data_IF_896302858806
#
_entry.id   IF_896302858806
#
_cell.length_a   1.000
_cell.length_b   1.000
_cell.length_c   1.000
_cell.angle_alpha   90.00
_cell.angle_beta   90.00
_cell.angle_gamma   90.00
#
_symmetry.space_group_name_H-M   'P 1'
#
loop_
_entity.id
_entity.type
_entity.pdbx_description
1 polymer ?
#
# COMPACT_ATOMS: atom_id res chain seq x y z
N UNK A 1 27.37 7.06 58.97
CA UNK A 1 25.45 7.10 58.74
C UNK A 1 25.15 8.81 58.18
N UNK A 2 23.84 9.12 57.16
CA UNK A 2 23.52 7.89 56.46
C UNK A 2 23.00 9.32 55.25
N UNK A 3 23.23 8.62 53.75
CA UNK A 3 22.79 9.55 52.81
C UNK A 3 21.65 10.46 52.92
N UNK A 4 21.30 11.52 52.51
CA UNK A 4 20.28 12.24 51.90
C UNK A 4 19.79 11.42 50.87
N UNK A 5 18.61 10.63 51.32
CA UNK A 5 17.47 10.09 50.05
C UNK A 5 17.40 11.12 49.39
N UNK A 6 17.58 10.74 47.99
CA UNK A 6 16.63 11.01 46.81
C UNK A 6 15.59 11.57 46.91
N UNK A 7 15.11 12.70 46.15
CA UNK A 7 14.08 13.52 46.04
C UNK A 7 12.99 12.90 45.21
N UNK A 8 12.38 11.78 46.05
CA UNK A 8 11.40 11.34 45.26
C UNK A 8 10.29 12.35 46.79
N UNK A 9 9.11 13.24 46.09
CA UNK A 9 7.97 13.83 46.66
C UNK A 9 7.06 12.18 46.55
N UNK A 10 6.75 12.76 48.53
CA UNK A 10 5.66 11.48 49.29
C UNK A 10 4.55 12.22 49.03
N UNK A 11 3.20 11.15 48.79
CA UNK A 11 1.74 11.80 48.79
C UNK A 11 1.49 13.21 49.88
N UNK A 12 1.96 12.79 51.23
CA UNK A 12 1.94 13.95 52.34
C UNK A 12 2.65 15.30 52.16
N UNK A 13 3.17 15.39 51.00
CA UNK A 13 4.02 16.82 50.98
C UNK A 13 3.49 17.52 50.27
N UNK A 14 1.92 17.28 49.53
CA UNK A 14 1.25 18.14 48.54
C UNK A 14 -0.39 18.02 48.99
N UNK A 15 -0.91 19.20 49.60
CA UNK A 15 -1.81 19.53 50.52
C UNK A 15 -3.11 18.69 49.25
N UNK A 16 -4.13 18.11 50.02
CA UNK A 16 -4.88 17.54 49.26
C UNK A 16 -5.41 17.24 47.68
N UNK A 17 -5.18 18.32 47.15
CA UNK A 17 -5.10 18.41 45.72
C UNK A 17 -4.24 17.96 45.01
N UNK A 18 -2.43 17.54 45.56
CA UNK A 18 -1.85 17.15 44.76
C UNK A 18 -1.48 15.52 45.29
N UNK A 19 -2.00 15.39 46.30
CA UNK A 19 -2.48 13.94 46.63
C UNK A 19 -3.24 13.12 45.01
N UNK A 20 -4.81 14.11 45.00
CA UNK A 20 -5.35 13.54 43.94
C UNK A 20 -4.92 14.05 42.42
N UNK A 21 -3.75 14.59 42.18
CA UNK A 21 -3.23 14.78 40.79
C UNK A 21 -2.24 13.45 40.55
N UNK A 22 -1.90 13.30 41.89
CA UNK A 22 -0.65 11.78 41.44
C UNK A 22 -1.66 10.79 41.60
N UNK A 23 -2.49 10.49 41.85
CA UNK A 23 -3.45 9.36 41.41
C UNK A 23 -4.62 9.51 40.40
N UNK A 24 -4.23 10.66 39.65
CA UNK A 24 -5.43 10.95 38.56
C UNK A 24 -4.22 10.48 37.31
N UNK A 25 -2.78 11.05 37.78
CA UNK A 25 -1.67 10.79 36.45
C UNK A 25 -1.13 9.45 36.30
N UNK A 26 -1.21 8.73 37.71
CA UNK A 26 -1.36 7.20 37.53
C UNK A 26 -2.31 6.48 37.09
N UNK A 27 -3.46 6.69 37.20
CA UNK A 27 -4.02 6.36 36.73
C UNK A 27 -4.17 6.79 34.91
N UNK A 28 -3.56 7.83 34.36
CA UNK A 28 -3.97 8.32 33.15
C UNK A 28 -2.58 7.42 32.41
N UNK A 29 -1.43 7.14 33.43
CA UNK A 29 -0.50 6.81 33.00
C UNK A 29 -0.07 5.03 32.43
N UNK A 30 -1.55 5.00 32.73
CA UNK A 30 -2.16 3.23 32.27
C UNK A 30 -3.10 2.99 31.28
N UNK A 31 -3.46 4.60 30.89
CA UNK A 31 -4.06 4.20 29.57
C UNK A 31 -3.37 3.56 28.82
N UNK A 32 -3.38 2.71 27.57
CA UNK A 32 -3.29 2.33 26.25
C UNK A 32 -3.96 3.26 25.62
N UNK A 33 -3.29 4.07 24.41
CA UNK A 33 -4.19 4.96 23.54
C UNK A 33 -3.50 3.91 21.95
N UNK A 34 -2.37 4.97 22.12
CA UNK A 34 -1.26 4.46 20.76
C UNK A 34 -0.25 4.34 20.99
N UNK A 35 0.21 3.63 20.22
CA UNK A 35 2.01 3.29 19.95
C UNK A 35 2.74 2.95 18.62
N UNK A 36 3.85 3.64 18.80
CA UNK A 36 4.69 2.83 17.61
C UNK A 36 5.11 1.63 17.83
N UNK A 37 4.38 0.74 16.57
CA UNK A 37 4.70 -0.59 16.65
C UNK A 37 5.89 -1.24 15.36
N UNK A 38 6.25 -2.21 15.81
CA UNK A 38 6.81 -2.97 14.70
C UNK A 38 6.31 -4.54 13.91
N UNK A 39 6.02 -4.72 13.14
CA UNK A 39 5.47 -5.98 12.58
C UNK A 39 6.82 -7.23 13.09
N UNK A 40 5.90 -8.13 13.39
CA UNK A 40 7.23 -9.52 13.98
C UNK A 40 6.67 -10.50 13.22
N UNK A 41 5.23 -10.95 13.00
CA UNK A 41 4.60 -11.94 11.86
C UNK A 41 3.34 -11.08 11.07
N UNK A 42 3.19 -11.71 9.67
CA UNK A 42 1.60 -11.31 9.31
C UNK A 42 1.01 -12.72 9.06
N UNK A 43 -0.57 -12.70 9.53
CA UNK A 43 -1.44 -13.69 9.38
C UNK A 43 -2.35 -13.36 8.44
N UNK A 44 -2.34 -14.09 7.03
CA UNK A 44 -2.93 -13.41 6.08
C UNK A 44 -3.00 -12.47 5.21
N UNK A 45 -3.32 -12.36 3.53
CA UNK A 45 -3.12 -11.22 3.10
C UNK A 45 -4.22 -11.45 1.62
N UNK A 46 -3.47 -10.78 0.70
CA UNK A 46 -4.14 -10.66 -0.57
C UNK A 46 -5.48 -10.60 -0.83
N UNK A 47 -6.45 -10.75 -1.25
CA UNK A 47 -7.59 -10.94 -1.22
C UNK A 47 -8.74 -11.57 -0.43
N UNK A 48 -8.36 -12.31 0.34
CA UNK A 48 -8.83 -12.71 1.60
C UNK A 48 -9.33 -11.30 2.70
N UNK A 49 -10.40 -11.54 3.45
CA UNK A 49 -10.15 -10.55 4.50
C UNK A 49 -9.47 -10.14 4.90
N UNK A 50 -9.38 -9.03 5.63
CA UNK A 50 -8.37 -8.59 6.31
C UNK A 50 -8.13 -9.40 7.25
N UNK A 51 -6.44 -9.50 7.39
CA UNK A 51 -5.62 -10.16 8.12
C UNK A 51 -4.96 -9.69 9.32
N UNK A 52 -4.53 -10.01 10.19
CA UNK A 52 -3.60 -9.78 11.29
C UNK A 52 -2.20 -9.91 11.18
N UNK A 53 -1.58 -9.10 12.00
CA UNK A 53 -0.21 -8.79 12.48
C UNK A 53 -0.13 -9.20 13.94
N UNK A 54 1.26 -9.72 14.26
CA UNK A 54 2.00 -9.70 15.61
C UNK A 54 2.58 -8.13 15.67
N UNK A 55 2.46 -7.95 16.47
CA UNK A 55 3.19 -6.51 16.75
C UNK A 55 3.80 -5.86 17.95
N UNK A 56 5.34 -6.00 17.90
CA UNK A 56 5.86 -5.26 19.00
C UNK A 56 5.94 -3.60 19.14
N UNK A 57 5.48 -2.76 20.40
CA UNK A 57 5.84 -1.58 20.68
C UNK A 57 7.32 -0.98 20.95
N UNK A 58 7.54 -0.24 19.96
CA UNK A 58 9.07 0.18 20.03
C UNK A 58 9.70 1.70 21.23
N UNK A 59 8.48 2.14 21.83
CA UNK A 59 8.95 2.69 23.02
C UNK A 59 9.29 1.58 23.96
N UNK A 60 10.31 1.56 24.98
CA UNK A 60 10.42 0.47 26.09
C UNK A 60 9.82 1.34 26.97
N UNK A 61 9.59 0.15 28.15
CA UNK A 61 9.40 0.76 29.29
C UNK A 61 10.70 1.26 30.30
N UNK A 62 10.55 1.83 31.20
CA UNK A 62 11.55 2.55 31.99
C UNK A 62 11.26 2.18 33.66
N UNK A 63 12.15 0.70 34.41
CA UNK A 63 11.89 0.59 35.63
C UNK A 63 11.81 1.52 36.55
N UNK A 64 11.88 1.03 37.52
CA UNK A 64 12.34 2.36 39.02
C UNK A 64 13.78 2.55 39.11
N UNK A 65 14.54 1.53 38.54
CA UNK A 65 16.18 1.80 38.74
C UNK A 65 16.70 1.98 37.70
N UNK A 66 15.80 2.68 36.14
CA UNK A 66 16.24 3.17 35.01
C UNK A 66 16.75 2.46 34.00
N UNK A 67 16.22 0.58 34.14
CA UNK A 67 16.61 -0.29 33.11
C UNK A 67 15.21 -0.37 32.14
N UNK A 68 16.17 -0.39 30.98
CA UNK A 68 15.14 -0.76 29.91
C UNK A 68 14.49 -2.42 29.99
N UNK A 69 12.96 -1.94 29.81
CA UNK A 69 12.15 -3.47 29.27
C UNK A 69 12.07 -3.43 27.95
N UNK A 70 12.11 -4.29 27.55
CA UNK A 70 11.50 -4.25 25.78
C UNK A 70 10.12 -4.30 26.15
N UNK A 71 8.79 -4.07 25.28
CA UNK A 71 7.63 -4.88 25.05
C UNK A 71 7.50 -6.02 24.63
N UNK A 72 6.92 -7.00 25.51
CA UNK A 72 6.11 -8.10 24.50
C UNK A 72 5.38 -7.84 23.40
N UNK A 73 5.32 -8.79 22.59
CA UNK A 73 4.84 -9.10 21.14
C UNK A 73 2.95 -9.02 21.77
N UNK A 74 2.20 -8.22 20.97
CA UNK A 74 0.81 -8.38 20.74
C UNK A 74 0.38 -8.72 19.48
N UNK A 75 -0.09 -9.74 19.98
CA UNK A 75 -0.47 -11.10 18.90
C UNK A 75 -2.06 -10.52 18.29
N UNK A 76 -2.34 -11.13 16.93
CA UNK A 76 -3.93 -11.11 16.25
C UNK A 76 -4.23 -9.60 16.38
N UNK A 77 -3.21 -8.84 15.88
CA UNK A 77 -3.82 -7.09 15.77
C UNK A 77 -4.03 -7.23 14.27
N UNK A 78 -5.46 -6.64 14.13
CA UNK A 78 -6.32 -6.21 12.57
C UNK A 78 -5.69 -5.47 11.86
N UNK A 79 -4.73 -5.29 10.42
CA UNK A 79 -3.92 -4.90 9.88
C UNK A 79 -5.53 -3.42 9.47
N UNK A 80 -5.12 -2.43 9.03
CA UNK A 80 -6.30 -1.43 8.43
C UNK A 80 -5.75 -1.85 6.40
N UNK A 81 -7.04 -2.17 6.24
CA UNK A 81 -6.87 -1.87 4.50
C UNK A 81 -8.23 -0.72 4.12
N UNK A 82 -6.99 -0.46 3.10
CA UNK A 82 -7.94 1.09 2.39
C UNK A 82 -9.29 0.16 1.82
N UNK A 83 -10.32 -0.17 2.58
CA UNK A 83 -11.38 -0.65 1.91
C UNK A 83 -12.60 0.38 1.61
N UNK A 84 -13.43 0.08 0.83
CA UNK A 84 -14.81 0.91 0.42
C UNK A 84 -15.82 -0.18 -0.17
N UNK A 85 -16.81 -0.66 0.82
CA UNK A 85 -18.09 -1.86 0.21
C UNK A 85 -16.99 -2.97 -0.30
N UNK A 86 -17.12 -3.11 -1.57
CA UNK A 86 -16.38 -4.56 -2.44
C UNK A 86 -15.01 -3.74 -3.04
N UNK A 87 -14.58 -2.66 -2.73
CA UNK A 87 -13.37 -2.05 -3.75
C UNK A 87 -12.42 -2.04 -2.33
N UNK A 88 -10.86 -2.04 -3.14
CA UNK A 88 -9.67 -1.83 -2.20
C UNK A 88 -8.44 -1.51 -2.84
N UNK A 89 -8.20 -0.98 -1.90
CA UNK A 89 -6.30 -1.02 -2.10
C UNK A 89 -5.66 -1.80 -0.99
N UNK A 90 -5.44 -3.05 -1.70
CA UNK A 90 -4.51 -4.33 -1.22
C UNK A 90 -2.69 -4.30 -0.83
N UNK A 91 -2.76 -3.32 0.65
CA UNK A 91 -0.78 -3.33 0.97
C UNK A 91 -0.94 -3.66 1.60
N UNK A 92 -0.65 -5.35 2.03
CA UNK A 92 -0.23 -5.98 2.78
C UNK A 92 0.91 -5.68 3.76
N UNK A 93 1.34 -5.25 5.06
CA UNK A 93 1.84 -5.78 6.00
C UNK A 93 2.91 -6.66 5.64
N UNK A 94 4.34 -5.84 5.90
CA UNK A 94 5.46 -7.20 5.80
C UNK A 94 6.12 -7.17 7.06
N UNK A 95 6.79 -8.24 7.63
CA UNK A 95 7.86 -8.37 9.01
C UNK A 95 8.81 -7.29 9.18
N UNK A 96 8.75 -6.82 9.45
CA UNK A 96 9.52 -5.22 9.90
C UNK A 96 8.77 -4.09 9.52
N UNK A 97 7.59 -3.60 9.43
CA UNK A 97 7.32 -2.49 8.95
C UNK A 97 6.60 -1.76 10.33
N UNK A 98 7.14 -0.78 10.27
CA UNK A 98 6.98 0.40 11.24
C UNK A 98 5.38 1.03 10.96
N UNK A 99 4.55 0.93 11.94
CA UNK A 99 3.30 1.58 12.22
C UNK A 99 2.74 1.71 13.30
N UNK A 100 1.80 2.46 13.32
CA UNK A 100 0.92 2.82 14.97
C UNK A 100 0.12 1.77 15.05
N UNK A 101 -0.29 1.30 15.83
CA UNK A 101 -1.13 0.82 16.79
C UNK A 101 -2.11 1.26 17.77
N UNK A 102 -3.16 1.43 17.39
CA UNK A 102 -4.47 2.56 18.10
C UNK A 102 -5.27 1.20 19.29
N UNK A 103 -5.57 1.69 20.71
CA UNK A 103 -6.27 0.39 21.65
C UNK A 103 -7.38 1.08 21.72
N UNK A 104 -8.44 0.29 21.16
CA UNK A 104 -9.55 1.15 21.95
C UNK A 104 -10.34 0.91 22.81
N UNK A 105 -11.23 2.02 23.81
CA UNK A 105 -11.59 2.40 24.38
C UNK A 105 -12.66 1.06 25.16
N UNK A 106 -12.87 0.30 24.62
CA UNK A 106 -13.26 -1.04 25.22
C UNK A 106 -12.82 -1.85 24.34
N UNK A 107 -13.26 -3.68 24.89
CA UNK A 107 -12.97 -4.56 24.20
C UNK A 107 -13.66 -4.51 23.29
N UNK A 108 -12.81 -5.33 22.30
CA UNK A 108 -13.18 -5.38 20.56
C UNK A 108 -13.19 -7.14 20.36
N UNK A 109 -13.00 -7.67 20.82
CA UNK A 109 -12.83 -9.07 20.62
C UNK A 109 -14.44 -9.49 19.91
N UNK A 110 -15.59 -9.50 20.53
CA UNK A 110 -16.76 -10.14 19.83
C UNK A 110 -16.96 -9.36 18.59
N UNK A 111 -16.75 -8.05 18.71
CA UNK A 111 -16.58 -7.19 17.04
C UNK A 111 -15.43 -7.91 16.04
N UNK A 112 -14.13 -8.00 16.53
CA UNK A 112 -13.49 -8.83 15.29
C UNK A 112 -13.60 -10.27 15.27
N UNK A 113 -14.76 -10.94 15.87
CA UNK A 113 -15.36 -12.12 15.59
C UNK A 113 -16.70 -11.97 14.95
N UNK A 114 -17.19 -11.24 15.06
CA UNK A 114 -19.06 -11.18 14.32
C UNK A 114 -18.98 -10.21 13.13
N UNK A 115 -18.05 -9.19 13.17
CA UNK A 115 -17.80 -8.20 11.90
C UNK A 115 -19.12 -7.41 12.40
N UNK A 116 -19.79 -7.47 13.83
CA UNK A 116 -21.16 -6.35 13.67
C UNK A 116 -21.10 -5.85 14.96
N UNK A 117 -22.02 -5.04 15.34
CA UNK A 117 -22.46 -4.49 16.65
C UNK A 117 -22.52 -5.33 17.66
N UNK A 118 -21.75 -5.73 18.89
CA UNK A 118 -21.46 -6.35 19.63
C UNK A 118 -21.49 -6.07 21.35
N UNK A 119 -21.49 -6.60 21.94
CA UNK A 119 -21.30 -6.04 23.19
C UNK A 119 -20.19 -6.35 23.55
N UNK A 120 -19.25 -5.78 24.37
CA UNK A 120 -17.57 -6.11 24.84
C UNK A 120 -17.58 -7.41 25.50
N UNK A 121 -16.75 -8.28 25.80
CA UNK A 121 -16.61 -9.77 26.13
C UNK A 121 -16.22 -9.39 27.46
N UNK A 122 -15.17 -8.68 27.61
CA UNK A 122 -14.94 -7.76 29.15
C UNK A 122 -14.83 -6.52 29.85
N UNK A 123 -14.67 -6.21 30.91
CA UNK A 123 -14.48 -4.64 30.73
C UNK A 123 -13.15 -3.78 30.65
N UNK A 124 -12.34 -4.83 30.30
CA UNK A 124 -11.09 -4.10 29.57
C UNK A 124 -11.46 -3.12 28.92
N UNK A 125 -10.54 -1.65 29.11
CA UNK A 125 -10.24 -0.58 28.56
C UNK A 125 -9.28 -0.09 28.20
N UNK A 126 -8.53 0.17 27.01
CA UNK A 126 -7.27 0.97 26.74
C UNK A 126 -6.18 -0.19 27.18
N UNK A 127 -6.33 -1.58 26.41
CA UNK A 127 -5.78 -2.89 26.84
C UNK A 127 -5.13 -3.39 25.39
N UNK A 128 -4.24 -3.86 25.26
CA UNK A 128 -3.17 -4.74 24.13
C UNK A 128 -3.62 -5.13 23.65
N UNK A 129 -4.76 -6.42 24.02
CA UNK A 129 -5.18 -7.12 23.29
C UNK A 129 -6.80 -6.59 22.14
N UNK A 130 -6.82 -5.11 22.31
CA UNK A 130 -7.95 -4.58 21.70
C UNK A 130 -7.65 -3.59 20.61
N UNK A 131 -6.12 -3.96 20.24
CA UNK A 131 -5.04 -3.44 19.24
C UNK A 131 -5.82 -2.92 17.71
N UNK A 132 -5.61 -1.98 16.96
CA UNK A 132 -5.54 -2.02 15.46
C UNK A 132 -4.34 -1.32 15.46
N UNK A 133 -3.77 -1.85 14.11
CA UNK A 133 -2.79 -1.38 13.21
C UNK A 133 -2.83 -0.58 11.98
N UNK A 134 -2.35 0.53 11.96
CA UNK A 134 -1.86 1.26 10.94
C UNK A 134 -0.55 1.66 10.23
N UNK A 135 -0.40 0.80 8.87
CA UNK A 135 0.86 0.84 8.76
C UNK A 135 1.20 2.06 8.16
N UNK A 136 2.94 2.38 7.95
CA UNK A 136 3.74 3.61 6.86
C UNK A 136 4.24 4.64 7.33
N UNK A 137 4.68 4.36 8.63
CA UNK A 137 4.89 5.74 9.13
C UNK A 137 6.46 5.93 9.03
N UNK A 138 7.74 4.58 9.24
CA UNK A 138 8.69 4.59 9.58
C UNK A 138 9.44 4.34 8.57
N UNK A 139 8.87 3.52 7.41
CA UNK A 139 9.34 2.27 6.71
C UNK A 139 10.45 2.87 5.63
N UNK A 140 10.76 2.58 4.95
CA UNK A 140 12.81 2.41 4.09
C UNK A 140 11.82 2.49 2.66
N UNK A 141 12.45 3.03 1.89
CA UNK A 141 12.42 3.44 0.23
C UNK A 141 11.37 2.38 -0.30
N UNK A 142 10.37 2.39 -0.88
CA UNK A 142 9.69 1.68 -1.56
C UNK A 142 10.00 1.49 -2.34
N UNK A 143 10.50 0.02 -3.40
CA UNK A 143 10.68 -0.84 -4.07
C UNK A 143 9.45 -0.73 -5.33
N UNK A 144 8.21 -0.61 -5.07
CA UNK A 144 7.40 -0.37 -5.83
C UNK A 144 6.20 0.52 -5.28
N UNK A 145 5.20 1.57 -6.69
CA UNK A 145 4.84 2.74 -5.68
C UNK A 145 3.77 3.00 -6.70
N UNK A 146 2.84 4.00 -6.39
CA UNK A 146 1.86 5.09 -6.93
C UNK A 146 2.60 5.75 -6.61
N UNK A 147 3.24 7.18 -7.48
CA UNK A 147 3.61 8.48 -7.06
C UNK A 147 2.87 9.60 -7.53
N UNK A 148 2.24 10.52 -6.48
CA UNK A 148 1.78 11.59 -7.27
C UNK A 148 2.42 12.99 -6.81
N UNK A 149 2.95 13.46 -7.78
CA UNK A 149 3.86 14.77 -7.83
C UNK A 149 3.29 15.71 -8.70
N UNK A 150 4.49 17.15 -8.78
CA UNK A 150 3.75 18.12 -9.09
C UNK A 150 4.57 17.29 -11.06
N UNK A 151 5.46 16.71 -11.38
CA UNK A 151 5.41 16.48 -12.47
C UNK A 151 4.31 15.29 -13.27
N UNK A 152 3.23 15.05 -12.21
CA UNK A 152 2.52 14.05 -12.49
C UNK A 152 2.43 12.54 -11.43
N UNK A 153 1.91 11.74 -12.36
CA UNK A 153 1.45 10.46 -11.74
C UNK A 153 2.61 9.37 -12.18
N UNK A 154 3.34 8.77 -11.48
CA UNK A 154 4.35 7.48 -11.48
C UNK A 154 3.90 6.38 -11.22
N UNK A 155 3.67 5.22 -12.00
CA UNK A 155 3.29 3.88 -11.47
C UNK A 155 4.57 3.18 -12.02
N UNK A 156 5.10 2.69 -10.70
CA UNK A 156 6.18 1.45 -11.28
C UNK A 156 6.36 0.49 -10.39
N UNK A 157 6.66 -0.84 -10.81
CA UNK A 157 6.70 -2.45 -10.48
C UNK A 157 8.13 -2.68 -11.07
N UNK A 158 8.86 -3.63 -10.12
CA UNK A 158 10.32 -4.24 -10.47
C UNK A 158 9.87 -5.31 -11.46
N UNK A 159 8.42 -5.88 -11.71
CA UNK A 159 8.53 -7.15 -12.18
C UNK A 159 7.31 -7.08 -13.11
N UNK A 160 5.94 -6.12 -13.20
CA UNK A 160 5.33 -6.07 -13.73
C UNK A 160 4.45 -5.39 -13.64
N UNK A 161 3.36 -4.84 -14.84
CA UNK A 161 1.93 -4.14 -14.19
C UNK A 161 1.22 -5.18 -15.40
N UNK A 162 -0.63 -5.21 -14.80
CA UNK A 162 -0.83 -6.19 -15.28
C UNK A 162 -2.09 -5.01 -15.13
N UNK A 163 -3.15 -4.78 -16.54
CA UNK A 163 -3.99 -4.31 -16.04
C UNK A 163 -5.37 -5.25 -16.75
N UNK A 164 -6.02 -5.56 -16.42
CA UNK A 164 -7.47 -6.35 -16.53
C UNK A 164 -8.52 -5.64 -16.24
N UNK A 165 -9.64 -5.68 -17.52
CA UNK A 165 -10.71 -4.65 -17.63
C UNK A 165 -11.56 -5.60 -18.63
N UNK A 166 -12.95 -5.35 -18.98
CA UNK A 166 -13.52 -5.51 -20.00
C UNK A 166 -13.02 -4.36 -21.03
N UNK A 167 -12.32 -3.07 -20.88
CA UNK A 167 -12.72 -2.25 -21.52
C UNK A 167 -11.43 -1.69 -20.60
N UNK A 168 -10.25 -1.26 -21.53
CA UNK A 168 -9.36 -0.18 -21.11
C UNK A 168 -9.35 1.32 -22.51
N UNK A 169 -9.28 2.45 -22.06
CA UNK A 169 -9.10 3.53 -22.50
C UNK A 169 -7.94 4.18 -22.29
N UNK A 170 -6.91 4.77 -23.26
CA UNK A 170 -6.14 5.63 -22.78
C UNK A 170 -6.06 6.84 -23.51
N UNK A 171 -7.02 8.26 -23.36
CA UNK A 171 -6.50 9.12 -23.84
C UNK A 171 -5.74 10.21 -23.37
N UNK A 172 -4.68 10.46 -24.66
CA UNK A 172 -3.65 11.36 -24.57
C UNK A 172 -3.49 11.96 -26.06
N UNK A 173 -2.58 13.43 -26.28
CA UNK A 173 -2.12 13.59 -27.19
C UNK A 173 -1.33 13.01 -28.23
N UNK A 174 -0.36 12.14 -27.19
CA UNK A 174 0.44 11.40 -27.26
C UNK A 174 0.99 10.04 -26.65
N UNK A 175 1.05 8.98 -26.86
CA UNK A 175 1.48 7.21 -26.51
C UNK A 175 2.50 7.25 -26.89
N UNK A 176 3.29 6.78 -26.15
CA UNK A 176 4.79 6.26 -26.55
C UNK A 176 4.98 4.98 -25.53
N UNK A 177 5.58 3.70 -26.37
CA UNK A 177 5.70 2.73 -26.03
C UNK A 177 7.33 2.52 -26.28
N UNK A 178 8.16 2.26 -25.28
CA UNK A 178 9.64 2.18 -25.17
C UNK A 178 9.92 0.70 -25.13
N UNK A 179 9.92 -0.25 -26.38
CA UNK A 179 10.10 -2.14 -26.40
C UNK A 179 9.05 -2.29 -27.01
N UNK A 180 9.25 -3.86 -26.74
CA UNK A 180 8.37 -4.78 -27.92
C UNK A 180 6.81 -4.57 -28.01
N UNK A 181 6.17 -4.56 -28.23
CA UNK A 181 4.67 -4.46 -28.42
C UNK A 181 4.16 -6.02 -29.21
N UNK A 182 3.16 -6.67 -28.32
CA UNK A 182 2.59 -7.51 -28.41
C UNK A 182 1.04 -7.13 -28.68
N UNK A 183 0.52 -7.47 -29.91
CA UNK A 183 -0.95 -7.27 -29.29
C UNK A 183 -1.58 -8.44 -30.01
N UNK A 184 -2.71 -9.14 -29.14
CA UNK A 184 -3.34 -10.45 -29.84
C UNK A 184 -5.22 -9.65 -30.47
N UNK A 185 -5.24 -9.39 -31.78
CA UNK A 185 -5.81 -8.63 -32.09
C UNK A 185 -6.19 -7.56 -32.91
N UNK A 186 -6.99 -6.80 -33.92
CA UNK A 186 -7.16 -5.85 -34.73
C UNK A 186 -6.14 -4.97 -34.21
N UNK A 187 -5.11 -4.19 -35.02
CA UNK A 187 -4.26 -2.73 -34.69
C UNK A 187 -5.33 -1.91 -35.67
N UNK A 188 -5.99 -0.86 -35.46
CA UNK A 188 -6.70 0.19 -36.18
C UNK A 188 -5.88 1.63 -36.16
N UNK A 189 -5.61 2.30 -37.08
CA UNK A 189 -4.99 3.49 -37.45
C UNK A 189 -5.90 4.43 -37.67
N UNK A 190 -5.98 5.42 -37.08
CA UNK A 190 -7.44 5.88 -38.10
C UNK A 190 -6.94 7.76 -37.85
N UNK A 191 -7.35 8.27 -38.60
CA UNK A 191 -6.92 10.16 -38.64
C UNK A 191 -6.16 10.26 -39.88
N UNK A 192 -5.51 9.11 -40.48
CA UNK A 192 -5.35 9.55 -41.74
C UNK A 192 -3.38 10.10 -41.60
N UNK A 193 -2.55 10.12 -40.45
CA UNK A 193 -1.57 9.65 -40.56
C UNK A 193 -0.62 8.62 -40.68
N UNK A 194 0.36 8.95 -41.22
CA UNK A 194 1.49 7.35 -42.17
C UNK A 194 1.81 7.01 -40.47
N UNK A 195 1.76 5.28 -40.71
CA UNK A 195 2.51 4.32 -40.03
C UNK A 195 3.80 3.96 -40.81
N UNK A 196 4.95 4.49 -39.91
CA UNK A 196 6.37 4.32 -40.52
C UNK A 196 6.75 2.65 -39.30
N UNK A 197 7.49 1.96 -40.41
CA UNK A 197 8.25 0.60 -39.70
C UNK A 197 9.84 1.05 -40.56
N UNK A 198 10.55 0.96 -39.29
CA UNK A 198 12.09 0.91 -39.53
C UNK A 198 12.36 -0.53 -40.08
N UNK A 199 11.93 -1.42 -39.80
CA UNK A 199 12.46 -2.75 -39.71
C UNK A 199 11.45 -3.39 -40.83
N UNK A 200 11.99 -4.64 -40.95
CA UNK A 200 10.97 -5.53 -42.17
C UNK A 200 9.39 -5.67 -41.42
N UNK A 201 8.73 -5.34 -42.66
CA UNK A 201 6.88 -6.07 -42.46
C UNK A 201 6.90 -7.84 -43.12
N UNK A 202 6.06 -8.29 -41.53
CA UNK A 202 5.97 -9.78 -42.60
C UNK A 202 4.40 -9.60 -41.95
N UNK A 203 3.77 -10.11 -43.29
CA UNK A 203 2.26 -10.23 -42.78
C UNK A 203 2.18 -11.84 -44.04
N UNK A 204 1.36 -12.93 -43.06
CA UNK A 204 0.68 -14.26 -43.51
C UNK A 204 -0.39 -13.80 -44.27
N UNK A 205 -1.42 -12.62 -43.67
CA UNK A 205 -2.69 -12.28 -44.46
C UNK A 205 -1.97 -11.66 -45.49
N UNK A 206 -3.61 -11.09 -46.36
CA UNK A 206 -3.57 -10.18 -47.25
C UNK A 206 -3.22 -8.46 -47.06
N UNK A 207 -2.43 -7.79 -48.07
CA UNK A 207 -2.52 -6.77 -47.56
C UNK A 207 -3.29 -6.01 -48.82
N UNK A 208 -4.07 -5.23 -48.27
CA UNK A 208 -5.21 -4.11 -49.61
C UNK A 208 -4.87 -3.07 -49.03
N UNK A 209 -5.05 -2.45 -50.55
CA UNK A 209 -4.67 -0.88 -50.57
C UNK A 209 -5.85 -0.10 -51.10
N UNK A 210 -6.31 1.26 -50.93
CA UNK A 210 -7.34 1.64 -51.72
C UNK A 210 -6.24 2.65 -52.90
N UNK A 211 -5.19 2.83 -52.58
CA UNK A 211 -4.10 3.21 -53.04
C UNK A 211 -3.58 2.64 -53.99
N UNK A 212 -2.50 3.30 -54.91
CA UNK A 212 -1.05 2.55 -55.16
C UNK A 212 0.42 2.22 -54.00
N UNK A 213 0.49 0.95 -53.97
CA UNK A 213 1.64 0.94 -53.40
C UNK A 213 2.81 0.98 -54.19
N UNK A 214 3.75 1.42 -53.33
CA UNK A 214 5.47 2.62 -54.03
C UNK A 214 6.39 1.85 -52.98
N UNK A 215 6.99 0.71 -54.05
CA UNK A 215 8.11 -0.21 -53.48
C UNK A 215 9.76 0.34 -54.17
N UNK A 216 10.00 0.78 -53.07
CA UNK A 216 11.92 2.02 -53.81
C UNK A 216 11.54 2.32 -54.78
N UNK A 217 10.46 3.53 -54.59
CA UNK A 217 10.16 4.17 -56.08
C UNK A 217 9.18 3.75 -57.05
N UNK A 218 9.21 2.28 -56.76
CA UNK A 218 8.28 1.63 -58.33
C UNK A 218 6.94 1.45 -57.37
N UNK A 219 6.21 1.82 -58.31
CA UNK A 219 4.05 1.98 -58.71
C UNK A 219 4.12 0.27 -58.63
N UNK A 220 3.13 -0.25 -58.18
CA UNK A 220 2.75 -1.21 -58.39
C UNK A 220 1.89 -1.18 -59.41
N UNK A 221 1.10 -0.31 -59.81
CA UNK A 221 -0.28 0.25 -60.89
C UNK A 221 0.23 0.66 -61.74
N UNK A 222 1.30 1.23 -61.84
CA UNK A 222 1.80 2.28 -63.20
C UNK A 222 3.62 1.75 -63.56
N UNK A 223 3.97 0.48 -62.51
CA UNK A 223 5.18 -0.17 -63.56
C UNK A 223 5.45 -0.25 -64.67
N UNK A 224 6.32 -0.31 -65.46
CA UNK A 224 6.62 -1.16 -66.73
C UNK A 224 7.87 -2.11 -66.78
N UNK A 225 7.48 -3.07 -67.40
CA UNK A 225 8.67 -3.86 -67.71
C UNK A 225 8.92 -4.22 -69.07
N UNK A 226 10.35 -3.38 -68.76
CA UNK A 226 11.11 -2.70 -70.09
C UNK A 226 9.95 -2.21 -71.60
N UNK A 227 9.28 -1.69 -71.04
CA UNK A 227 8.75 -0.46 -72.45
C UNK A 227 7.57 -1.54 -72.56
N UNK A 228 6.86 -2.20 -72.17
CA UNK A 228 5.51 -2.69 -72.21
C UNK A 228 4.46 -2.83 -70.78
N UNK A 229 3.56 -1.82 -70.75
CA UNK A 229 2.47 -2.31 -69.71
C UNK A 229 2.37 -3.72 -69.27
N UNK A 230 2.26 -3.71 -68.40
CA UNK A 230 1.63 -4.53 -67.33
C UNK A 230 0.27 -4.06 -67.04
N UNK A 231 -0.83 -5.14 -67.26
CA UNK A 231 -2.04 -5.24 -66.60
C UNK A 231 -2.18 -5.58 -65.11
#
# INVERSE_FOLDING_TARGET
>A
MSQSRLGFEQPGQRNGAGEIGYIVESIMSRLQTVTLVKVVAVKGGGLSPVGMVDVQPLVSQIDGSGGVIPHGVIFNVPYMRLQGGGNAVVIDPQVGDIGMCGFCSRDISSVKANKAASPPQSKRRFDYSDGLYFGGFLNGTPSQYIMFSGGGIKIYSPTGIELEAPKTMIKSPTVQIIGNTTQNGSFSQTGGGAASFSGSLTTDGQITSKVDVVGGGKSLVNHTNGGSPVD
#
